data_IF_644308486355
#
_entry.id   IF_644308486355
#
_cell.length_a   1.000
_cell.length_b   1.000
_cell.length_c   1.000
_cell.angle_alpha   90.00
_cell.angle_beta   90.00
_cell.angle_gamma   90.00
#
_symmetry.space_group_name_H-M   'P 1'
#
loop_
_entity.id
_entity.type
_entity.pdbx_description
1 polymer ?
#
# COMPACT_ATOMS: atom_id res chain seq x y z
N UNK A 1 -4.10 -14.64 -71.86
CA UNK A 1 -5.32 -13.78 -71.72
C UNK A 1 -5.40 -14.57 -69.82
N UNK A 2 -4.70 -13.71 -68.98
CA UNK A 2 -5.36 -13.20 -67.68
C UNK A 2 -5.24 -12.36 -66.97
N UNK A 3 -5.94 -11.66 -66.42
CA UNK A 3 -5.71 -10.14 -65.82
C UNK A 3 -5.81 -10.15 -64.21
N UNK A 4 -4.69 -9.40 -64.04
CA UNK A 4 -4.83 -8.90 -62.31
C UNK A 4 -3.57 -8.19 -62.12
N UNK A 5 -3.92 -6.65 -62.02
CA UNK A 5 -3.01 -5.89 -61.58
C UNK A 5 -3.55 -5.17 -60.10
N UNK A 6 -2.37 -5.54 -59.31
CA UNK A 6 -2.56 -3.92 -58.05
C UNK A 6 -3.13 -4.71 -57.22
N UNK A 7 -2.27 -4.74 -55.47
CA UNK A 7 -3.29 -4.40 -54.51
C UNK A 7 -2.06 -3.76 -53.81
N UNK A 8 -1.61 -2.55 -53.44
CA UNK A 8 -0.74 -1.55 -52.72
C UNK A 8 -1.01 -1.45 -51.41
N UNK A 9 0.69 -1.74 -50.95
CA UNK A 9 0.95 -1.84 -49.46
C UNK A 9 -0.02 -1.36 -48.69
N UNK A 10 -0.63 -1.61 -47.34
CA UNK A 10 -0.92 -0.90 -46.06
C UNK A 10 -0.41 -1.39 -44.73
N UNK A 11 1.24 -0.96 -44.42
CA UNK A 11 1.60 -1.43 -43.39
C UNK A 11 0.67 -0.74 -41.83
N UNK A 12 -0.23 -1.66 -41.88
CA UNK A 12 -1.05 -0.81 -40.16
C UNK A 12 0.22 -1.00 -39.18
N UNK A 13 0.79 0.06 -38.94
CA UNK A 13 1.37 0.11 -37.84
C UNK A 13 0.64 -0.37 -36.11
N UNK A 14 -0.09 -1.30 -35.52
CA UNK A 14 -0.28 -1.39 -34.45
C UNK A 14 0.32 -0.61 -33.51
N UNK A 15 0.43 0.40 -33.50
CA UNK A 15 1.36 1.23 -32.42
C UNK A 15 0.22 0.55 -30.89
N UNK A 16 1.27 0.16 -30.31
CA UNK A 16 0.93 -0.23 -28.78
C UNK A 16 1.11 0.82 -27.99
N UNK A 17 -0.25 1.27 -27.83
CA UNK A 17 -0.66 2.25 -26.59
C UNK A 17 -0.69 1.16 -25.52
N UNK A 18 0.40 1.28 -24.75
CA UNK A 18 0.51 0.35 -23.30
C UNK A 18 0.32 1.55 -22.45
N UNK A 19 -0.76 1.97 -22.07
CA UNK A 19 -1.41 3.30 -21.33
C UNK A 19 -0.60 2.73 -20.55
N UNK A 20 0.01 3.44 -19.92
CA UNK A 20 0.84 2.82 -18.20
C UNK A 20 0.03 3.69 -17.58
N UNK A 21 -0.84 3.02 -16.82
CA UNK A 21 -1.82 3.74 -15.82
C UNK A 21 -1.16 4.34 -14.51
N UNK A 22 -0.88 5.78 -14.77
CA UNK A 22 -0.50 6.79 -13.48
C UNK A 22 -1.14 5.83 -12.38
N UNK A 23 0.52 5.05 -11.38
CA UNK A 23 -0.32 4.59 -10.35
C UNK A 23 -1.28 5.48 -9.46
N UNK A 24 -2.22 4.16 -9.45
CA UNK A 24 -3.52 4.85 -8.58
C UNK A 24 -3.08 5.30 -7.23
N UNK A 25 -3.10 6.61 -6.51
CA UNK A 25 -2.99 6.53 -5.09
C UNK A 25 -4.17 5.97 -4.20
N UNK A 26 -5.02 5.45 -5.03
CA UNK A 26 -6.66 4.51 -4.14
C UNK A 26 -5.70 3.51 -3.53
N UNK A 27 -4.24 2.80 -3.81
CA UNK A 27 -4.00 1.82 -2.99
C UNK A 27 -2.55 2.46 -1.94
N UNK A 28 -2.62 3.78 -2.20
CA UNK A 28 -1.49 3.90 -1.02
C UNK A 28 -2.24 4.64 0.41
N UNK A 29 -1.76 4.66 1.44
CA UNK A 29 -1.70 5.12 2.99
C UNK A 29 -1.18 6.62 2.90
N UNK A 30 -1.64 7.23 3.36
CA UNK A 30 -0.91 8.66 3.69
C UNK A 30 -1.26 9.17 5.17
N UNK A 31 0.24 10.01 5.63
CA UNK A 31 0.08 11.12 6.88
C UNK A 31 0.34 12.33 6.37
N UNK A 32 -0.26 13.14 6.32
CA UNK A 32 0.02 14.85 6.05
C UNK A 32 0.36 15.06 4.74
N UNK A 33 -0.32 14.17 3.84
CA UNK A 33 -0.07 13.67 2.12
C UNK A 33 1.20 12.96 1.63
N UNK A 34 1.79 12.59 2.42
CA UNK A 34 3.19 11.67 2.32
C UNK A 34 2.72 10.28 2.19
N UNK A 35 3.09 9.28 0.97
CA UNK A 35 2.46 7.88 0.90
C UNK A 35 2.84 7.25 2.37
N UNK A 36 2.67 6.42 3.22
CA UNK A 36 3.51 5.37 4.54
C UNK A 36 3.71 4.26 3.64
N UNK A 37 2.60 3.90 2.75
CA UNK A 37 2.84 2.52 2.56
C UNK A 37 1.77 2.47 1.54
N UNK A 38 1.75 1.25 0.69
CA UNK A 38 0.94 0.68 -0.46
C UNK A 38 0.43 -0.68 -0.64
N UNK A 39 -0.57 -0.67 -0.52
CA UNK A 39 -1.55 -2.04 -0.17
C UNK A 39 -1.32 -2.66 -1.98
N UNK A 40 -1.18 -3.87 -2.13
CA UNK A 40 -0.72 -4.14 -3.28
C UNK A 40 -2.18 -5.58 -3.55
N UNK A 41 -2.57 -5.84 -2.40
CA UNK A 41 -3.39 -7.35 -2.27
C UNK A 41 -4.91 -7.37 -1.68
N UNK A 42 -5.79 -7.75 -2.61
CA UNK A 42 -6.99 -7.86 -1.75
C UNK A 42 -6.83 -9.11 -1.15
N UNK A 43 -7.34 -8.98 0.10
CA UNK A 43 -8.35 -10.17 0.63
C UNK A 43 -9.47 -10.10 1.84
N UNK A 44 -9.58 -11.11 2.38
CA UNK A 44 -11.07 -11.11 2.74
C UNK A 44 -12.39 -10.43 1.87
N UNK A 45 -12.20 -10.93 0.95
CA UNK A 45 -13.16 -10.31 0.17
C UNK A 45 -12.82 -8.57 0.44
N UNK A 46 -12.32 -7.73 0.12
CA UNK A 46 -11.97 -6.69 -0.11
C UNK A 46 -10.51 -6.13 -1.50
N UNK A 47 -10.99 -5.42 -1.78
CA UNK A 47 -10.08 -5.00 -3.25
C UNK A 47 -8.91 -4.75 -2.31
N UNK A 48 -7.63 -4.16 -3.07
CA UNK A 48 -6.28 -3.32 -2.34
C UNK A 48 -6.83 -2.05 -2.03
N UNK A 49 -7.64 -1.75 -2.73
CA UNK A 49 -8.11 0.05 -2.43
C UNK A 49 -9.21 -0.12 -1.54
N UNK A 50 -9.93 -1.27 -1.41
CA UNK A 50 -10.96 -1.17 -0.03
C UNK A 50 -9.96 -1.07 1.04
N UNK A 51 -8.78 -2.31 1.00
CA UNK A 51 -8.26 -1.64 2.02
C UNK A 51 -7.56 -0.75 2.37
N UNK A 52 -6.60 -0.37 1.77
CA UNK A 52 -5.92 1.35 1.53
C UNK A 52 -6.66 1.98 2.60
N UNK A 53 -8.05 2.21 1.73
CA UNK A 53 -9.67 3.10 2.94
C UNK A 53 -9.45 2.86 4.48
N UNK A 54 -9.37 1.17 4.32
CA UNK A 54 -10.01 0.85 5.76
C UNK A 54 -8.29 1.39 6.82
N UNK A 55 -7.12 1.11 6.28
CA UNK A 55 -5.97 1.03 6.94
C UNK A 55 -5.81 2.83 6.96
N UNK A 56 -6.44 3.95 6.14
CA UNK A 56 -6.57 4.97 6.07
C UNK A 56 -7.11 5.32 7.31
N UNK A 57 -8.80 5.18 7.11
CA UNK A 57 -9.61 5.81 8.08
C UNK A 57 -8.92 5.04 9.91
N UNK A 58 -8.33 3.59 10.19
CA UNK A 58 -7.46 3.09 11.11
C UNK A 58 -6.84 4.25 11.76
N UNK A 59 -5.80 4.38 10.77
CA UNK A 59 -4.51 5.70 11.12
C UNK A 59 -4.86 6.92 11.09
N UNK A 60 -6.11 7.47 10.99
CA UNK A 60 -6.61 8.62 10.67
C UNK A 60 -7.34 8.92 12.03
N UNK A 61 -8.09 7.84 12.99
CA UNK A 61 -8.43 7.50 14.30
C UNK A 61 -7.09 7.41 15.19
N UNK A 62 -6.66 7.19 15.05
CA UNK A 62 -4.84 6.55 15.91
C UNK A 62 -4.08 8.43 15.97
N UNK A 63 -4.06 8.70 14.87
CA UNK A 63 -4.05 10.45 14.71
C UNK A 63 -4.07 11.16 15.56
N UNK A 64 -5.84 11.02 15.81
CA UNK A 64 -6.45 11.94 16.33
C UNK A 64 -6.28 12.00 18.09
N UNK A 65 -5.38 11.32 18.20
CA UNK A 65 -5.30 10.98 19.87
C UNK A 65 -4.17 11.26 19.95
N UNK A 66 -3.00 12.29 19.07
CA UNK A 66 -2.21 12.64 19.06
C UNK A 66 -0.83 12.26 18.25
N UNK A 67 0.30 12.75 18.26
CA UNK A 67 1.49 11.94 17.27
C UNK A 67 1.70 11.04 18.16
N UNK A 68 2.34 10.29 17.22
CA UNK A 68 2.70 8.74 17.57
C UNK A 68 4.16 8.43 17.58
N UNK A 69 4.85 7.67 18.47
CA UNK A 69 6.32 7.37 18.66
C UNK A 69 6.43 5.98 18.50
N UNK A 70 7.66 6.00 18.38
CA UNK A 70 8.31 4.35 18.24
C UNK A 70 7.52 3.51 19.13
N UNK A 71 7.43 3.60 20.44
CA UNK A 71 7.19 2.53 21.47
C UNK A 71 5.68 2.26 21.01
N UNK A 72 5.00 3.45 20.28
CA UNK A 72 3.57 3.06 20.07
C UNK A 72 2.83 2.18 19.25
N UNK A 73 3.95 1.90 18.19
CA UNK A 73 3.99 0.60 17.21
C UNK A 73 4.27 -0.74 18.06
N UNK A 74 3.24 -1.27 17.81
CA UNK A 74 3.80 -3.12 18.13
C UNK A 74 3.31 -4.44 17.24
N UNK A 75 3.83 -5.76 17.45
CA UNK A 75 4.05 -6.56 16.68
C UNK A 75 3.09 -7.25 17.44
N UNK A 76 2.49 -8.14 17.10
CA UNK A 76 1.27 -9.34 18.08
C UNK A 76 1.06 -10.25 17.18
N UNK A 77 0.73 -11.50 17.16
CA UNK A 77 0.54 -12.49 16.87
C UNK A 77 -0.85 -12.90 17.13
N UNK A 78 -1.77 -13.29 15.95
CA UNK A 78 -3.15 -12.94 15.49
C UNK A 78 -3.37 -14.83 15.14
N UNK A 79 -3.25 -15.97 15.92
CA UNK A 79 -3.18 -17.29 14.99
C UNK A 79 -2.24 -16.95 14.46
N UNK A 80 -1.76 -17.67 13.77
CA UNK A 80 -1.26 -18.13 12.56
C UNK A 80 -1.16 -16.80 11.59
N UNK A 81 -1.65 -15.93 11.75
CA UNK A 81 -1.25 -14.16 11.22
C UNK A 81 -0.57 -13.83 12.10
N UNK A 82 -0.05 -12.41 11.46
CA UNK A 82 0.26 -11.23 12.90
C UNK A 82 -0.60 -9.91 12.50
N UNK A 83 -0.56 -8.83 13.71
CA UNK A 83 -0.98 -7.29 13.33
C UNK A 83 0.07 -6.55 13.77
N UNK A 84 -0.10 -5.38 13.15
CA UNK A 84 0.70 -4.27 13.63
C UNK A 84 -0.89 -3.29 14.09
N UNK A 85 -0.26 -2.85 15.22
CA UNK A 85 -1.16 -2.01 16.34
C UNK A 85 -0.48 -0.52 16.60
N UNK A 86 -0.81 0.44 16.62
CA UNK A 86 -0.34 1.63 16.61
C UNK A 86 -1.59 2.43 17.86
N UNK A 87 -0.58 2.43 19.42
CA UNK A 87 -1.50 3.14 20.62
C UNK A 87 -2.33 2.21 21.06
N UNK A 88 -2.28 0.56 20.53
CA UNK A 88 -2.60 -0.52 21.12
C UNK A 88 -3.94 -0.35 20.39
N UNK A 89 -4.46 0.42 19.07
CA UNK A 89 -5.11 -0.26 18.39
C UNK A 89 -4.28 -1.22 16.61
N UNK A 90 -5.77 -1.68 16.40
CA UNK A 90 -5.66 -2.68 15.32
C UNK A 90 -5.12 -1.41 13.83
N UNK A 91 -4.03 -1.62 13.49
CA UNK A 91 -3.64 -0.81 12.11
C UNK A 91 -3.55 -1.72 10.59
N UNK A 92 -3.07 -3.07 10.81
CA UNK A 92 -2.88 -3.98 10.14
C UNK A 92 -2.78 -5.38 10.21
N UNK A 93 -3.51 -6.29 9.04
CA UNK A 93 -2.89 -7.74 9.59
C UNK A 93 -2.81 -7.98 8.58
N UNK A 94 -0.96 -8.81 8.96
CA UNK A 94 -0.17 -9.53 7.99
C UNK A 94 -0.54 -11.16 7.64
N UNK A 95 -2.01 -11.27 6.98
CA UNK A 95 -2.74 -12.11 6.49
C UNK A 95 -1.69 -12.95 5.42
N UNK A 96 -1.97 -14.22 5.22
CA UNK A 96 -1.14 -15.50 4.73
C UNK A 96 -1.09 -15.01 3.24
N UNK A 97 -2.31 -14.20 2.78
CA UNK A 97 -2.48 -13.57 1.47
C UNK A 97 -1.32 -12.70 0.88
N UNK A 98 -1.26 -11.45 1.94
CA UNK A 98 -0.29 -10.92 1.66
C UNK A 98 1.32 -11.09 1.95
N UNK A 99 1.38 -12.32 2.97
CA UNK A 99 2.70 -12.30 3.22
C UNK A 99 3.02 -13.04 2.09
N UNK A 100 2.66 -13.98 1.32
CA UNK A 100 2.88 -15.12 0.03
C UNK A 100 3.62 -14.08 -1.14
N UNK A 101 2.24 -12.84 -1.29
CA UNK A 101 2.85 -12.23 -2.54
C UNK A 101 4.04 -11.39 -1.93
N UNK A 102 4.47 -11.14 -1.02
CA UNK A 102 5.66 -10.97 -0.23
C UNK A 102 6.91 -11.39 0.16
N UNK A 103 6.57 -13.01 -0.53
CA UNK A 103 7.42 -14.04 -0.74
C UNK A 103 8.14 -14.49 1.14
N UNK A 104 7.00 -14.18 1.96
CA UNK A 104 7.56 -14.06 3.59
C UNK A 104 6.37 -14.46 4.49
N UNK A 105 6.71 -14.99 5.77
CA UNK A 105 5.77 -15.47 5.91
C UNK A 105 4.84 -13.70 6.90
N UNK A 106 3.96 -13.99 7.61
CA UNK A 106 3.07 -13.15 8.63
C UNK A 106 4.14 -12.46 9.54
N UNK A 107 4.31 -12.74 10.32
CA UNK A 107 5.07 -12.11 11.03
C UNK A 107 6.14 -11.91 10.85
N UNK A 108 7.07 -12.05 10.21
CA UNK A 108 8.47 -11.15 9.29
C UNK A 108 7.76 -9.92 8.73
N UNK A 109 6.59 -10.01 7.86
CA UNK A 109 5.81 -8.97 7.13
C UNK A 109 5.48 -8.24 8.66
N UNK A 110 5.06 -8.55 9.27
CA UNK A 110 4.44 -7.48 10.38
C UNK A 110 5.24 -6.93 11.01
N UNK A 111 6.47 -7.78 11.02
CA UNK A 111 7.52 -7.12 11.72
C UNK A 111 7.86 -5.88 10.65
N UNK A 112 8.40 -6.24 9.55
CA UNK A 112 9.49 -5.13 8.42
C UNK A 112 8.38 -3.47 8.71
N UNK A 113 6.76 -4.06 8.30
CA UNK A 113 5.93 -3.23 8.68
C UNK A 113 6.09 -2.26 9.63
N UNK A 114 6.24 -3.00 10.94
CA UNK A 114 6.45 -2.31 12.15
C UNK A 114 7.45 -1.33 12.11
N UNK A 115 8.84 -1.85 11.82
CA UNK A 115 10.36 -1.14 11.53
C UNK A 115 10.21 -0.30 10.77
N UNK A 116 9.45 0.24 9.62
CA UNK A 116 9.29 0.81 9.03
C UNK A 116 8.20 2.26 9.59
N UNK A 117 7.04 1.86 10.07
CA UNK A 117 6.23 2.45 11.08
C UNK A 117 6.90 3.44 11.68
N UNK A 118 8.24 2.58 12.76
CA UNK A 118 8.71 3.38 13.81
C UNK A 118 9.55 4.36 12.75
N UNK A 119 10.08 4.42 11.53
CA UNK A 119 10.99 5.65 11.27
C UNK A 119 10.09 6.60 10.73
N UNK A 120 8.87 6.56 9.83
CA UNK A 120 8.56 7.45 9.49
C UNK A 120 7.07 8.18 10.01
N UNK A 121 6.72 7.40 11.12
CA UNK A 121 5.74 7.63 11.87
C UNK A 121 5.61 9.11 12.80
N UNK A 122 6.92 8.91 13.94
CA UNK A 122 7.23 10.42 14.26
C UNK A 122 7.74 11.42 13.78
N UNK A 123 7.93 11.21 12.74
CA UNK A 123 8.57 12.74 11.59
C UNK A 123 7.12 13.15 11.19
N UNK A 124 6.25 12.44 10.47
CA UNK A 124 4.97 12.51 10.14
C UNK A 124 4.18 12.93 11.13
N UNK A 125 3.89 12.82 12.24
CA UNK A 125 3.11 13.17 12.78
C UNK A 125 3.34 14.22 14.24
N UNK A 126 4.70 14.15 14.25
CA UNK A 126 5.20 15.13 15.40
C UNK A 126 4.60 16.89 15.09
N UNK A 127 5.30 17.85 16.31
CA UNK A 127 5.56 19.00 15.61
C UNK A 127 6.03 19.66 14.56
N UNK A 128 5.39 20.13 13.56
CA UNK A 128 5.86 20.63 12.44
C UNK A 128 7.37 21.54 12.92
N UNK A 129 8.71 21.36 12.83
CA UNK A 129 9.51 22.19 13.33
C UNK A 129 9.20 23.94 12.92
N UNK A 130 9.07 24.64 14.34
CA UNK A 130 9.45 26.03 13.48
C UNK A 130 10.39 26.69 12.43
N UNK A 131 9.75 27.15 11.73
CA UNK A 131 10.95 27.67 10.56
C UNK A 131 11.42 28.78 11.04
N UNK A 132 12.77 28.21 11.23
CA UNK A 132 14.01 28.93 11.27
C UNK A 132 14.37 30.14 10.69
#
# INVERSE_FOLDING_TARGET
>A
MNKGVTVAGALLALGTAAWGQAPSNDTAVFVGGTPIMRVRVGAAGYSPAQRAQQVQLRLNQILAQGPIRPEDVQVQPLGNEAVVRVKGQLLFTADWATARFNHTTPALLAGGWADHMRRVLPGLTGPKPAAR
#
